data_IF_354669312772
#
_entry.id   IF_354669312772
#
_cell.length_a   1.000
_cell.length_b   1.000
_cell.length_c   1.000
_cell.angle_alpha   90.00
_cell.angle_beta   90.00
_cell.angle_gamma   90.00
#
_symmetry.space_group_name_H-M   'P 1'
#
loop_
_entity.id
_entity.type
_entity.pdbx_description
1 polymer ?
#
# COMPACT_ATOMS: atom_id res chain seq x y z
N UNK A 1 27.86 -2.87 -16.68
CA UNK A 1 26.37 -1.81 -16.33
C UNK A 1 25.35 -2.79 -16.96
N UNK A 2 24.71 -3.27 -16.14
CA UNK A 2 23.15 -3.60 -16.79
C UNK A 2 22.20 -2.59 -16.78
N UNK A 3 21.50 -1.76 -17.77
CA UNK A 3 21.03 -1.20 -18.03
C UNK A 3 19.62 -1.27 -17.68
N UNK A 4 18.75 -0.82 -17.25
CA UNK A 4 17.02 -1.14 -16.56
C UNK A 4 17.02 -0.42 -15.12
N UNK A 5 15.69 0.00 -14.56
CA UNK A 5 15.35 0.19 -14.13
C UNK A 5 15.78 -0.80 -12.52
N UNK A 6 16.28 -0.12 -11.78
CA UNK A 6 16.35 -1.14 -10.74
C UNK A 6 15.42 -1.56 -9.21
N UNK A 7 14.48 -2.60 -9.06
CA UNK A 7 13.84 -2.14 -8.18
C UNK A 7 14.24 -2.77 -6.46
N UNK A 8 14.20 -1.73 -5.95
CA UNK A 8 14.74 -0.95 -4.46
C UNK A 8 13.47 -1.89 -3.29
N UNK A 9 11.59 -2.59 -4.15
CA UNK A 9 11.03 -2.95 -3.16
C UNK A 9 9.89 -2.56 -4.04
N UNK A 10 9.00 -3.82 -3.50
CA UNK A 10 7.43 -3.85 -4.30
C UNK A 10 6.31 -3.80 -3.19
N UNK A 11 5.05 -3.24 -3.50
CA UNK A 11 3.87 -3.01 -2.96
C UNK A 11 3.68 -4.67 -3.03
N UNK A 12 2.90 -5.10 -1.82
CA UNK A 12 2.88 -6.62 -1.52
C UNK A 12 1.34 -6.79 -2.48
N UNK A 13 0.24 -6.11 -1.88
CA UNK A 13 -0.74 -5.84 -2.73
C UNK A 13 -0.48 -5.56 -4.05
N UNK A 14 0.27 -4.84 -4.65
CA UNK A 14 0.45 -4.97 -6.17
C UNK A 14 1.22 -5.85 -7.08
N UNK A 15 0.34 -6.05 -8.46
CA UNK A 15 0.52 -7.06 -9.46
C UNK A 15 1.86 -7.45 -9.49
N UNK A 16 2.70 -6.75 -9.18
CA UNK A 16 4.62 -6.87 -9.45
C UNK A 16 4.61 -7.68 -8.54
N UNK A 17 4.74 -7.32 -7.62
CA UNK A 17 4.54 -8.50 -6.29
C UNK A 17 4.05 -9.71 -6.23
N UNK A 18 2.73 -9.80 -6.80
CA UNK A 18 1.92 -11.03 -6.78
C UNK A 18 2.47 -12.03 -8.06
N UNK A 19 3.55 -11.43 -8.92
CA UNK A 19 3.74 -11.56 -9.60
C UNK A 19 5.09 -12.59 -9.98
N UNK A 20 5.67 -11.84 -8.82
CA UNK A 20 6.70 -12.73 -8.32
C UNK A 20 8.19 -11.60 -8.61
N UNK A 21 7.68 -10.32 -9.28
CA UNK A 21 9.40 -9.28 -8.61
C UNK A 21 9.65 -8.89 -7.36
N UNK A 22 10.45 -9.04 -7.43
CA UNK A 22 11.51 -9.14 -6.23
C UNK A 22 12.40 -8.00 -6.07
N UNK A 23 12.85 -7.22 -4.90
CA UNK A 23 14.16 -5.85 -4.40
C UNK A 23 15.29 -6.92 -5.17
N UNK A 24 15.85 -5.99 -5.95
CA UNK A 24 17.39 -6.71 -6.77
C UNK A 24 16.99 -6.99 -8.04
N UNK A 25 15.51 -6.93 -8.71
CA UNK A 25 15.38 -6.92 -10.05
C UNK A 25 15.61 -5.86 -10.71
N UNK A 26 16.08 -6.14 -11.78
CA UNK A 26 16.42 -4.68 -12.86
C UNK A 26 15.35 -4.79 -14.16
N UNK A 27 14.50 -4.15 -14.28
CA UNK A 27 13.38 -4.06 -15.21
C UNK A 27 14.29 -3.30 -16.60
N UNK A 28 13.76 -4.43 -17.49
CA UNK A 28 14.64 -3.86 -18.88
C UNK A 28 13.44 -3.74 -19.88
N UNK A 29 12.74 -3.76 -20.03
CA UNK A 29 11.63 -3.87 -20.76
C UNK A 29 10.10 -4.31 -20.33
N UNK A 30 9.05 -3.44 -20.99
CA UNK A 30 7.37 -3.53 -21.00
C UNK A 30 7.11 -4.04 -21.39
N UNK A 31 6.23 -4.91 -22.21
CA UNK A 31 6.08 -5.35 -23.46
C UNK A 31 7.25 -4.95 -24.74
N UNK A 32 6.98 -3.88 -25.35
CA UNK A 32 7.74 -3.43 -26.38
C UNK A 32 8.14 -2.16 -25.72
N UNK A 33 8.48 -2.12 -24.89
CA UNK A 33 9.31 -1.01 -24.27
C UNK A 33 10.28 -0.77 -23.62
N UNK A 34 11.46 -0.36 -24.19
CA UNK A 34 12.50 -0.14 -23.44
C UNK A 34 12.59 0.95 -21.80
N UNK A 35 12.96 0.17 -21.37
CA UNK A 35 12.89 0.89 -19.90
C UNK A 35 14.42 1.33 -19.23
N UNK A 36 14.44 2.55 -19.01
CA UNK A 36 15.95 2.57 -18.55
C UNK A 36 16.01 3.57 -17.64
N UNK A 37 14.80 4.47 -16.76
CA UNK A 37 14.84 5.07 -16.32
C UNK A 37 13.14 4.98 -15.50
N UNK A 38 12.73 5.96 -14.34
CA UNK A 38 12.05 5.45 -13.62
C UNK A 38 10.89 6.33 -14.39
N UNK A 39 11.35 7.69 -15.49
CA UNK A 39 10.16 8.36 -16.28
C UNK A 39 9.88 7.53 -17.39
N UNK A 40 10.41 6.28 -17.90
CA UNK A 40 10.23 5.61 -18.73
C UNK A 40 9.15 4.33 -18.40
N UNK A 41 8.82 4.29 -17.02
CA UNK A 41 8.36 2.87 -16.32
C UNK A 41 6.86 3.42 -15.97
N UNK A 42 7.18 5.01 -15.70
CA UNK A 42 5.67 5.90 -15.23
C UNK A 42 5.36 6.23 -16.27
N UNK A 43 5.76 6.72 -17.17
CA UNK A 43 5.07 6.87 -18.54
C UNK A 43 4.00 5.63 -19.39
N UNK A 44 4.84 4.99 -19.42
CA UNK A 44 4.00 3.61 -19.89
C UNK A 44 3.26 3.08 -18.87
N UNK A 45 3.02 2.78 -17.53
CA UNK A 45 2.07 2.43 -16.85
C UNK A 45 0.90 3.60 -16.46
N UNK A 46 1.50 4.82 -17.05
CA UNK A 46 -0.11 5.70 -16.64
C UNK A 46 -0.90 5.65 -17.99
N UNK A 47 0.11 4.91 -19.30
CA UNK A 47 -1.31 4.87 -20.54
C UNK A 47 -1.73 3.39 -20.00
N UNK A 48 -1.45 2.51 -18.96
CA UNK A 48 -2.33 1.47 -19.15
C UNK A 48 -3.50 1.30 -17.48
N UNK A 49 -4.42 0.37 -18.02
CA UNK A 49 -5.63 0.16 -16.95
C UNK A 49 -5.31 -0.93 -15.61
N UNK A 50 -6.20 -0.62 -14.81
CA UNK A 50 -5.91 -2.07 -13.52
C UNK A 50 -6.77 -2.85 -14.31
N UNK A 51 -6.27 -3.88 -14.16
CA UNK A 51 -6.60 -5.10 -14.75
C UNK A 51 -5.97 -5.80 -15.91
N UNK A 52 -5.26 -4.52 -17.04
CA UNK A 52 -4.27 -4.97 -17.66
C UNK A 52 -2.97 -6.05 -17.86
N UNK A 53 -2.77 -7.12 -18.56
CA UNK A 53 -1.88 -7.81 -18.73
C UNK A 53 -0.38 -7.53 -19.22
N UNK A 54 0.54 -7.27 -18.04
CA UNK A 54 1.82 -6.66 -19.33
C UNK A 54 2.94 -7.90 -18.78
N UNK A 55 3.68 -8.12 -20.46
CA UNK A 55 4.83 -8.68 -20.17
C UNK A 55 6.35 -8.29 -19.60
N UNK A 56 7.21 -8.30 -18.36
CA UNK A 56 7.97 -7.54 -17.83
C UNK A 56 9.65 -8.29 -18.69
N UNK A 57 10.33 -7.55 -18.80
CA UNK A 57 11.56 -8.27 -18.64
C UNK A 57 12.48 -7.75 -17.95
N UNK A 58 13.28 -8.75 -17.28
CA UNK A 58 13.91 -8.51 -16.02
C UNK A 58 15.30 -9.29 -16.39
N UNK A 59 16.35 -8.90 -15.62
CA UNK A 59 17.63 -9.56 -14.98
C UNK A 59 17.60 -10.05 -13.84
N UNK A 60 17.42 -10.61 -13.15
CA UNK A 60 17.54 -11.63 -11.71
C UNK A 60 18.62 -12.71 -11.79
N UNK A 61 20.11 -12.04 -11.23
CA UNK A 61 21.23 -12.83 -10.52
C UNK A 61 21.66 -13.59 -12.12
N UNK A 62 21.90 -12.38 -13.45
CA UNK A 62 22.37 -12.16 -14.00
C UNK A 62 21.55 -13.22 -15.46
N UNK A 63 20.36 -13.27 -14.92
CA UNK A 63 19.54 -14.07 -15.87
C UNK A 63 18.52 -12.94 -16.41
N UNK A 64 17.91 -13.41 -17.81
CA UNK A 64 16.82 -12.45 -18.42
C UNK A 64 15.47 -13.17 -17.96
N UNK A 65 14.76 -12.95 -17.61
CA UNK A 65 13.35 -13.53 -17.22
C UNK A 65 12.09 -12.47 -17.95
N UNK A 66 11.17 -13.65 -18.57
CA UNK A 66 9.96 -12.44 -18.44
C UNK A 66 8.51 -13.03 -17.50
N UNK A 67 8.43 -12.14 -17.12
CA UNK A 67 7.28 -12.46 -16.17
C UNK A 67 5.86 -11.69 -16.36
N UNK A 68 4.73 -11.93 -16.56
CA UNK A 68 3.71 -11.83 -16.83
C UNK A 68 2.82 -11.24 -15.06
N UNK A 69 2.73 -9.77 -15.61
CA UNK A 69 1.86 -9.12 -14.45
C UNK A 69 1.09 -8.69 -14.61
N UNK A 70 -0.21 -8.55 -14.40
CA UNK A 70 -1.32 -8.15 -13.69
C UNK A 70 -1.44 -6.65 -12.92
N UNK A 71 -1.68 -5.65 -13.64
CA UNK A 71 -2.22 -4.59 -13.26
C UNK A 71 -3.05 -4.02 -12.08
N UNK A 72 -3.34 -4.02 -10.77
CA UNK A 72 -4.08 -3.89 -10.44
C UNK A 72 -4.26 -2.02 -9.66
N UNK A 73 -5.48 -2.06 -9.27
CA UNK A 73 -6.18 -0.41 -8.78
C UNK A 73 -4.97 -0.17 -7.56
N UNK A 74 -4.30 0.71 -7.57
CA UNK A 74 -4.20 1.36 -6.13
C UNK A 74 -5.34 2.03 -5.39
N UNK A 75 -5.90 1.38 -4.46
CA UNK A 75 -7.10 1.67 -3.77
C UNK A 75 -6.40 2.09 -2.17
N UNK A 76 -6.04 4.21 -2.59
CA UNK A 76 -5.95 4.41 -1.60
C UNK A 76 -7.46 5.41 -0.99
N UNK A 77 -7.64 5.33 -0.04
CA UNK A 77 -8.75 6.35 0.38
C UNK A 77 -8.08 7.43 1.17
N UNK A 78 -9.24 8.60 1.15
CA UNK A 78 -8.70 9.65 1.94
C UNK A 78 -9.85 9.83 3.27
N UNK A 79 -9.43 9.92 4.44
CA UNK A 79 -10.38 9.44 5.61
C UNK A 79 -9.60 10.67 6.97
N UNK A 80 -10.39 11.43 7.43
CA UNK A 80 -9.63 12.34 8.39
C UNK A 80 -8.50 13.09 8.01
N UNK A 81 -8.39 13.04 7.19
CA UNK A 81 -7.02 13.72 6.97
C UNK A 81 -5.82 12.63 6.57
N UNK A 82 -6.06 11.26 6.84
CA UNK A 82 -5.26 9.95 6.14
C UNK A 82 -5.24 9.85 5.06
N UNK A 83 -4.61 9.07 4.58
CA UNK A 83 -4.38 8.05 3.44
C UNK A 83 -4.17 6.83 3.76
N UNK A 84 -4.94 6.15 3.55
CA UNK A 84 -5.46 4.69 3.97
C UNK A 84 -5.42 3.29 2.80
N UNK A 85 -4.79 2.56 3.22
CA UNK A 85 -4.91 1.40 2.11
C UNK A 85 -5.54 0.04 2.34
N UNK A 86 -5.77 -1.02 1.93
CA UNK A 86 -6.03 -2.23 2.46
C UNK A 86 -4.74 -2.89 2.90
N UNK A 87 -4.36 -3.85 3.53
CA UNK A 87 -3.42 -4.89 3.76
C UNK A 87 -3.45 -6.22 3.66
N UNK A 88 -2.42 -6.60 3.30
CA UNK A 88 -2.13 -7.88 2.87
C UNK A 88 -2.09 -8.95 4.67
N UNK A 89 -2.36 -10.34 4.46
CA UNK A 89 -2.43 -10.89 5.57
C UNK A 89 -0.94 -11.08 6.25
N UNK A 90 0.34 -10.88 5.08
CA UNK A 90 1.66 -10.64 5.70
C UNK A 90 1.79 -9.77 6.28
N UNK A 91 1.27 -8.50 6.30
CA UNK A 91 1.13 -7.69 6.56
C UNK A 91 0.84 -7.22 7.86
N UNK A 92 -0.31 -7.59 8.54
CA UNK A 92 -1.04 -8.55 9.43
C UNK A 92 -0.55 -8.87 10.49
N UNK A 93 0.40 -10.20 10.13
CA UNK A 93 0.95 -11.14 10.91
C UNK A 93 2.23 -10.68 11.19
N UNK A 94 2.74 -9.26 10.91
CA UNK A 94 4.36 -8.72 10.77
C UNK A 94 3.94 -7.53 12.26
N UNK A 95 2.84 -7.43 12.26
CA UNK A 95 2.14 -6.86 13.71
C UNK A 95 1.27 -7.17 14.68
N UNK A 96 1.42 -8.63 14.73
CA UNK A 96 0.01 -9.69 15.05
C UNK A 96 -1.16 -8.90 15.42
N UNK A 97 -1.49 -8.25 14.15
CA UNK A 97 -2.75 -7.73 14.16
C UNK A 97 -3.87 -8.84 13.43
N UNK A 98 -5.00 -9.34 13.65
CA UNK A 98 -5.77 -9.51 13.30
C UNK A 98 -6.72 -8.82 12.19
N UNK A 99 -6.40 -7.52 11.91
CA UNK A 99 -7.76 -7.06 10.57
C UNK A 99 -6.94 -5.31 11.09
N UNK A 100 -7.46 -5.07 10.07
CA UNK A 100 -6.99 -2.47 10.07
C UNK A 100 -6.89 -2.22 8.52
N UNK A 101 -6.53 -1.23 8.21
CA UNK A 101 -6.17 -0.68 7.40
C UNK A 101 -4.97 0.19 7.64
N UNK A 102 -3.69 0.26 6.40
CA UNK A 102 -2.78 0.78 7.30
C UNK A 102 -3.01 2.16 6.84
N UNK A 103 -2.09 2.80 7.62
CA UNK A 103 -1.87 4.47 7.73
C UNK A 103 -0.78 4.82 6.63
N UNK A 104 -0.91 5.39 5.74
CA UNK A 104 0.23 5.67 4.64
C UNK A 104 0.26 7.19 5.24
N UNK A 105 -0.23 8.02 4.69
CA UNK A 105 0.20 9.27 5.14
C UNK A 105 -0.90 9.32 6.50
N UNK A 106 -0.07 10.50 7.55
CA UNK A 106 -1.11 11.21 8.00
C UNK A 106 -0.96 12.43 8.28
N UNK A 107 -1.66 13.35 7.79
CA UNK A 107 -1.86 15.17 7.82
C UNK A 107 -2.88 15.46 8.50
N UNK A 108 -3.46 14.96 9.56
CA UNK A 108 -3.89 15.07 10.53
C UNK A 108 -3.51 15.53 11.89
N UNK A 109 -3.67 17.24 11.71
CA UNK A 109 -2.45 17.48 12.71
C UNK A 109 -2.81 17.01 14.47
N UNK A 110 -4.09 16.51 14.49
CA UNK A 110 -4.66 16.23 15.91
C UNK A 110 -3.92 14.50 16.54
N UNK A 111 -4.87 14.35 15.25
CA UNK A 111 -3.98 12.67 15.22
C UNK A 111 -2.07 12.32 15.29
N UNK A 112 -1.59 13.36 14.69
CA UNK A 112 -0.48 13.22 14.40
C UNK A 112 0.50 13.46 15.59
N UNK A 113 -0.34 14.85 16.93
CA UNK A 113 -0.21 15.58 18.10
C UNK A 113 -0.61 13.97 19.18
N UNK A 114 -1.55 13.06 18.93
CA UNK A 114 -1.96 11.99 19.87
C UNK A 114 -0.91 10.92 19.25
N UNK A 115 0.01 11.29 18.34
CA UNK A 115 0.80 9.76 18.25
C UNK A 115 1.05 9.24 16.95
N UNK A 116 -0.28 9.24 15.89
CA UNK A 116 -0.53 8.46 14.89
C UNK A 116 0.59 8.85 13.74
N UNK A 117 1.23 7.75 13.43
CA UNK A 117 2.41 7.53 12.32
C UNK A 117 1.82 6.89 11.00
N UNK A 118 2.67 6.96 10.09
CA UNK A 118 2.68 6.06 8.95
C UNK A 118 3.71 5.13 9.49
N UNK A 119 2.26 3.85 8.53
CA UNK A 119 2.76 2.28 9.04
C UNK A 119 1.95 1.86 10.23
N UNK A 120 1.05 2.56 11.17
CA UNK A 120 0.31 2.24 11.99
C UNK A 120 -0.96 1.58 11.22
N UNK A 121 -1.90 0.64 11.82
CA UNK A 121 -2.87 0.19 11.12
C UNK A 121 -3.75 1.03 12.19
N UNK A 122 -4.81 1.18 11.30
CA UNK A 122 -6.53 1.96 12.10
C UNK A 122 -7.44 0.20 12.44
N UNK A 123 -7.61 -0.05 13.06
CA UNK A 123 -7.91 -1.41 13.50
C UNK A 123 -9.59 -1.56 14.12
N UNK A 124 -10.31 -0.31 14.48
CA UNK A 124 -11.33 0.13 15.14
C UNK A 124 -11.71 1.23 14.58
N UNK A 125 -13.19 1.57 14.94
CA UNK A 125 -13.90 2.72 14.99
C UNK A 125 -15.03 2.71 15.38
N UNK A 126 -14.91 3.61 16.71
CA UNK A 126 -16.66 3.52 17.41
C UNK A 126 -16.86 1.86 18.24
N UNK A 127 -15.40 1.09 18.52
CA UNK A 127 -15.96 -0.37 19.01
C UNK A 127 -16.28 -0.79 17.57
N UNK A 128 -16.10 -0.94 16.38
CA UNK A 128 -16.40 -1.48 15.08
C UNK A 128 -14.96 -1.84 14.59
N UNK A 129 -14.88 -3.37 13.91
CA UNK A 129 -13.72 -3.65 13.26
C UNK A 129 -13.56 -2.95 11.74
N UNK A 130 -12.65 -2.68 11.42
CA UNK A 130 -12.29 -2.35 10.47
C UNK A 130 -11.65 -3.28 9.42
N UNK A 131 -12.06 -3.52 8.30
CA UNK A 131 -11.68 -4.84 7.62
C UNK A 131 -10.41 -4.82 6.72
N UNK A 132 -11.26 -3.56 6.03
CA UNK A 132 -10.81 -2.95 4.34
C UNK A 132 -11.22 -1.45 4.47
N UNK A 133 -11.06 -0.91 3.74
CA UNK A 133 -11.08 0.69 3.10
C UNK A 133 -12.58 0.85 2.89
N UNK A 134 -13.47 -0.03 2.61
CA UNK A 134 -14.55 0.05 2.13
C UNK A 134 -15.40 0.38 3.61
N UNK A 135 -14.76 -0.02 4.76
CA UNK A 135 -15.84 -0.42 5.83
C UNK A 135 -15.25 1.33 6.86
N UNK A 136 -14.71 2.33 5.99
CA UNK A 136 -14.62 3.54 6.24
C UNK A 136 -15.90 4.48 5.66
N UNK A 137 -16.47 4.03 4.60
CA UNK A 137 -17.41 4.44 4.20
C UNK A 137 -19.04 5.31 5.24
N UNK A 138 -19.10 4.26 5.89
CA UNK A 138 -20.08 4.82 6.92
C UNK A 138 -20.02 6.02 8.14
N UNK A 139 -18.46 5.76 8.11
CA UNK A 139 -18.15 6.50 9.45
C UNK A 139 -17.77 8.25 8.72
N UNK A 140 -17.85 8.17 7.59
CA UNK A 140 -17.75 9.55 7.22
C UNK A 140 -18.72 10.58 7.42
N UNK A 141 -19.61 10.32 8.04
CA UNK A 141 -20.99 10.99 8.12
C UNK A 141 -21.07 10.85 9.61
N UNK A 142 -20.58 9.82 10.26
CA UNK A 142 -21.28 9.54 11.79
C UNK A 142 -19.74 10.47 12.57
N UNK A 143 -20.49 10.53 13.88
CA UNK A 143 -19.59 11.13 14.54
C UNK A 143 -18.64 9.92 15.07
N UNK A 144 -17.52 10.16 15.50
CA UNK A 144 -16.45 9.47 15.86
C UNK A 144 -16.04 9.90 16.97
N UNK A 145 -15.95 8.82 17.58
CA UNK A 145 -15.82 9.29 19.67
C UNK A 145 -14.11 8.34 20.10
N UNK A 146 -14.04 7.25 19.20
CA UNK A 146 -12.91 6.87 19.75
C UNK A 146 -12.50 5.90 18.38
N UNK A 147 -10.82 5.92 18.10
CA UNK A 147 -10.00 4.80 16.90
C UNK A 147 -8.92 3.90 17.42
N UNK A 148 -9.08 2.73 17.69
CA UNK A 148 -7.96 2.30 17.82
C UNK A 148 -7.12 1.89 16.81
N UNK A 149 -5.60 2.38 17.13
CA UNK A 149 -4.87 1.66 16.08
C UNK A 149 -3.70 0.69 16.76
N UNK A 150 -2.90 0.19 15.44
CA UNK A 150 -1.96 -0.70 16.06
C UNK A 150 -0.61 -0.15 15.61
N UNK A 151 0.30 -0.11 16.53
CA UNK A 151 1.49 0.63 16.28
C UNK A 151 2.46 0.07 15.66
N UNK A 152 3.65 0.20 15.14
CA UNK A 152 4.73 -0.05 14.39
C UNK A 152 5.24 -1.66 15.70
N UNK A 153 4.95 -1.48 17.06
CA UNK A 153 5.40 -2.70 17.72
C UNK A 153 4.23 -3.71 17.78
N UNK A 154 3.01 -3.67 17.44
CA UNK A 154 1.70 -4.42 17.06
C UNK A 154 0.84 -4.02 18.20
N UNK A 155 1.20 -2.55 19.18
CA UNK A 155 0.50 -2.99 19.93
C UNK A 155 -0.49 -1.67 20.12
N UNK A 156 -1.81 -2.11 20.37
CA UNK A 156 -3.47 -1.11 20.67
C UNK A 156 -2.78 0.13 20.96
N UNK A 157 -3.07 1.06 20.65
CA UNK A 157 -3.68 2.32 21.18
C UNK A 157 -4.97 2.91 20.89
N UNK A 158 -5.96 2.84 21.52
CA UNK A 158 -7.06 3.77 21.81
C UNK A 158 -7.56 5.39 22.09
N UNK A 159 -7.76 5.70 21.43
CA UNK A 159 -8.03 7.21 21.05
C UNK A 159 -9.28 7.52 20.89
N UNK A 160 -9.61 8.17 22.10
CA UNK A 160 -10.51 8.76 22.59
C UNK A 160 -11.30 10.25 22.36
N UNK A 161 -12.01 10.66 21.65
CA UNK A 161 -12.17 12.05 21.79
C UNK A 161 -13.65 12.79 22.28
N UNK A 162 -13.47 13.53 22.65
CA UNK A 162 -14.49 14.37 23.36
C UNK A 162 -15.74 14.83 22.79
N UNK A 163 -16.49 14.55 23.33
CA UNK A 163 -17.93 14.62 22.62
C UNK A 163 -18.55 16.27 22.93
N UNK A 164 -18.33 17.32 22.15
CA UNK A 164 -18.90 18.42 22.80
C UNK A 164 -20.07 18.78 22.05
#
# INVERSE_FOLDING_TARGET
ITEGFYINDTDPNMGAHIAGIRKGDIIQQIDNVKINKFADLSGYLNSKRPGDKLSVKIIRDNKSLNIGVQLKRSTYVQFYGMQLKDVSESELEELNAENGVKVVINRNGTLFRMGVRSGYLLSEINNIKILNTSDLKPFEKENIFQITFIDLNGEKEKLVFDQD
#
